data_IF_581370142836
#
_entry.id   IF_581370142836
#
_cell.length_a   1.000
_cell.length_b   1.000
_cell.length_c   1.000
_cell.angle_alpha   90.00
_cell.angle_beta   90.00
_cell.angle_gamma   90.00
#
_symmetry.space_group_name_H-M   'P 1'
#
loop_
_entity.id
_entity.type
_entity.pdbx_description
1 polymer ?
#
# COMPACT_ATOMS: atom_id res chain seq x y z
N UNK A 1 10.47 18.64 3.61
CA UNK A 1 9.38 17.81 3.82
C UNK A 1 7.91 18.38 4.30
N UNK A 2 6.29 17.53 3.64
CA UNK A 2 5.14 18.17 4.15
C UNK A 2 4.69 17.29 4.42
N UNK A 3 5.50 16.99 5.72
CA UNK A 3 4.81 15.95 6.54
C UNK A 3 5.38 16.30 8.12
N UNK A 4 4.92 17.66 8.69
CA UNK A 4 5.10 17.73 10.12
C UNK A 4 3.59 18.22 10.67
N UNK A 5 2.20 17.90 10.27
CA UNK A 5 1.14 18.00 10.61
C UNK A 5 0.40 19.01 10.08
N UNK A 6 0.75 19.39 8.50
CA UNK A 6 -0.10 20.62 8.26
C UNK A 6 -1.39 20.16 7.43
N UNK A 7 -2.45 20.57 7.21
CA UNK A 7 -3.72 20.40 6.23
C UNK A 7 -3.76 19.60 5.45
N UNK A 8 -4.19 18.41 5.11
CA UNK A 8 -3.69 17.54 3.98
C UNK A 8 -3.50 18.47 2.46
N UNK A 9 -4.89 19.25 2.63
CA UNK A 9 -4.74 20.49 1.09
C UNK A 9 -3.75 21.03 0.90
N UNK A 10 -3.03 21.57 2.26
CA UNK A 10 -1.79 23.04 2.47
C UNK A 10 -0.76 21.71 1.77
N UNK A 11 -0.59 20.32 2.10
CA UNK A 11 0.44 19.44 1.95
C UNK A 11 0.20 19.11 0.35
N UNK A 12 -0.91 19.06 -0.44
CA UNK A 12 -1.18 18.89 -1.87
C UNK A 12 -0.72 19.70 -2.76
N UNK A 13 -1.31 20.85 -2.09
CA UNK A 13 -1.19 22.25 -2.80
C UNK A 13 0.62 22.80 -3.08
N UNK A 14 1.16 22.39 -1.72
CA UNK A 14 2.69 22.63 -2.01
C UNK A 14 3.26 21.67 -2.80
N UNK A 15 2.86 19.91 -2.78
CA UNK A 15 3.61 18.81 -3.41
C UNK A 15 3.09 19.47 -5.04
N UNK A 16 1.94 19.83 -5.15
CA UNK A 16 1.61 20.02 -6.59
C UNK A 16 2.48 21.62 -7.13
N UNK A 17 3.15 22.17 -6.11
CA UNK A 17 3.68 23.08 -6.66
C UNK A 17 5.75 23.11 -7.05
N UNK A 18 6.07 22.59 -6.05
CA UNK A 18 7.41 22.71 -5.44
C UNK A 18 8.22 21.54 -6.22
N UNK A 19 8.08 20.42 -7.05
CA UNK A 19 9.29 19.61 -7.85
C UNK A 19 9.54 20.13 -8.87
N UNK A 20 8.48 20.87 -9.40
CA UNK A 20 8.27 21.35 -10.81
C UNK A 20 9.13 22.93 -10.85
N UNK A 21 9.74 23.74 -9.95
CA UNK A 21 10.75 23.98 -9.31
C UNK A 21 12.29 23.96 -9.39
N UNK A 22 12.65 22.50 -9.07
CA UNK A 22 13.51 21.95 -8.59
C UNK A 22 14.57 21.31 -10.16
N UNK A 23 15.32 21.24 -10.23
CA UNK A 23 16.05 20.88 -11.38
C UNK A 23 15.79 19.56 -12.19
N UNK A 24 15.30 19.77 -13.26
CA UNK A 24 14.68 18.30 -13.80
C UNK A 24 15.53 17.17 -14.22
N UNK A 25 16.98 17.26 -14.42
CA UNK A 25 17.71 16.44 -14.19
C UNK A 25 18.11 15.87 -13.07
N UNK A 26 17.28 16.16 -12.34
CA UNK A 26 18.11 15.15 -10.38
C UNK A 26 16.87 14.77 -9.96
N UNK A 27 16.54 13.63 -9.18
CA UNK A 27 15.81 13.19 -8.76
C UNK A 27 15.15 13.70 -7.47
N UNK A 28 13.48 14.17 -7.32
CA UNK A 28 13.53 14.74 -6.30
C UNK A 28 12.67 14.20 -5.51
N UNK A 29 13.14 13.84 -4.37
CA UNK A 29 12.76 13.20 -3.32
C UNK A 29 11.80 13.90 -2.16
N UNK A 30 10.59 13.16 -1.58
CA UNK A 30 9.35 13.53 -0.83
C UNK A 30 9.60 12.87 0.48
N UNK A 31 10.30 13.63 1.55
CA UNK A 31 10.35 12.73 2.99
C UNK A 31 9.14 12.76 3.60
N UNK A 32 9.10 11.32 4.30
CA UNK A 32 8.37 11.70 5.51
C UNK A 32 6.57 11.38 4.95
N UNK A 33 6.66 10.97 3.52
CA UNK A 33 4.81 11.30 3.11
C UNK A 33 4.49 9.46 2.50
N UNK A 34 3.47 9.29 2.75
CA UNK A 34 3.04 8.07 2.50
C UNK A 34 2.34 7.22 2.39
N UNK A 35 0.93 8.12 2.15
CA UNK A 35 -0.11 6.56 1.75
C UNK A 35 -0.42 6.55 0.76
N UNK A 36 -0.67 4.81 0.42
CA UNK A 36 -0.69 4.55 -0.95
C UNK A 36 -1.14 5.69 -2.12
N UNK A 37 -2.21 6.66 -1.98
CA UNK A 37 -2.59 7.89 -2.48
C UNK A 37 -1.57 9.03 -2.80
N UNK A 38 -1.35 9.09 -1.67
CA UNK A 38 0.05 10.28 -1.84
C UNK A 38 1.05 9.88 -2.66
N UNK A 39 1.25 9.08 -2.46
CA UNK A 39 2.62 8.16 -3.52
C UNK A 39 2.27 8.24 -4.84
N UNK A 40 0.83 7.90 -5.24
CA UNK A 40 0.35 8.03 -6.50
C UNK A 40 0.18 9.84 -7.40
N UNK A 41 -0.16 10.10 -6.16
CA UNK A 41 -0.26 11.61 -6.72
C UNK A 41 1.40 12.29 -6.44
N UNK A 42 1.72 12.02 -5.46
CA UNK A 42 3.39 12.65 -5.65
C UNK A 42 4.09 12.12 -7.25
N UNK A 43 3.90 11.41 -7.79
CA UNK A 43 4.55 11.10 -8.62
C UNK A 43 3.78 11.94 -10.08
N UNK A 44 2.41 12.10 -9.75
CA UNK A 44 1.67 12.92 -10.61
C UNK A 44 2.38 14.15 -10.26
N UNK A 45 2.46 14.95 -9.58
CA UNK A 45 3.48 16.29 -9.33
C UNK A 45 4.84 16.28 -9.63
N UNK A 46 5.45 14.71 -9.95
CA UNK A 46 6.73 15.17 -10.49
C UNK A 46 7.81 14.95 -9.67
N UNK A 47 7.43 13.91 -7.84
CA UNK A 47 8.27 13.14 -7.36
C UNK A 47 8.88 12.35 -7.80
N UNK A 48 10.30 11.43 -7.27
CA UNK A 48 10.79 10.18 -8.12
C UNK A 48 10.86 9.77 -6.91
N UNK A 49 11.23 10.17 -5.62
CA UNK A 49 11.67 8.93 -4.58
C UNK A 49 10.58 9.19 -3.08
N UNK A 50 10.35 8.45 -2.46
CA UNK A 50 9.29 8.46 -1.12
C UNK A 50 9.84 7.58 0.16
N UNK A 51 10.14 8.17 1.16
CA UNK A 51 10.07 7.16 2.51
C UNK A 51 8.91 7.51 3.63
N UNK A 52 8.48 6.57 3.97
CA UNK A 52 7.70 5.83 5.07
C UNK A 52 7.60 5.04 5.88
N UNK A 53 7.74 5.46 7.15
CA UNK A 53 7.40 4.58 8.42
C UNK A 53 5.97 3.43 8.57
N UNK A 54 5.52 4.26 7.50
CA UNK A 54 3.64 3.84 7.68
C UNK A 54 3.37 2.51 6.76
N UNK A 55 3.93 1.41 6.27
CA UNK A 55 3.64 0.43 6.10
C UNK A 55 3.80 -0.34 6.84
N UNK A 56 5.19 -0.18 7.81
CA UNK A 56 5.44 -1.40 8.63
C UNK A 56 5.35 -0.77 10.38
N UNK A 57 4.39 0.71 10.64
CA UNK A 57 3.95 0.58 12.04
C UNK A 57 2.11 0.57 11.67
N UNK A 58 1.85 0.79 10.83
CA UNK A 58 -0.02 0.62 10.79
C UNK A 58 0.15 -1.29 10.65
N UNK A 59 0.88 -2.24 9.87
CA UNK A 59 1.23 -3.13 9.55
C UNK A 59 0.66 -3.90 11.71
N UNK A 60 2.04 -3.70 12.20
CA UNK A 60 1.95 -3.73 13.59
C UNK A 60 0.79 -3.38 14.57
N UNK A 61 -0.16 -2.51 13.81
CA UNK A 61 -1.39 -2.04 14.53
C UNK A 61 -2.62 -2.21 14.07
N UNK A 62 -2.44 -3.50 12.72
CA UNK A 62 -3.85 -4.00 12.82
C UNK A 62 -4.28 -3.15 11.46
N UNK A 63 -3.56 -2.29 10.88
CA UNK A 63 -4.16 -1.56 9.38
C UNK A 63 -3.33 -2.31 8.69
N UNK A 64 -4.16 -2.60 7.31
CA UNK A 64 -3.33 -3.46 6.06
C UNK A 64 -3.62 -2.71 4.44
N UNK A 65 -2.72 -2.34 4.22
CA UNK A 65 -2.93 -1.84 2.82
C UNK A 65 -3.76 -3.28 1.59
N UNK A 66 -4.70 -2.73 1.36
CA UNK A 66 -4.97 -3.79 0.10
C UNK A 66 -5.02 -2.74 -1.06
N UNK A 67 -5.42 -3.81 -2.24
CA UNK A 67 -5.50 -2.94 -3.50
C UNK A 67 -7.07 -2.26 -3.25
N UNK A 68 -8.34 -2.77 -2.57
CA UNK A 68 -9.66 -2.28 -2.56
C UNK A 68 -9.82 -1.41 -1.56
N UNK A 69 -8.81 -1.24 -0.66
CA UNK A 69 -8.89 -0.05 0.17
C UNK A 69 -8.52 -0.76 1.68
N UNK A 70 -7.99 -0.40 2.57
CA UNK A 70 -8.01 -0.55 4.31
C UNK A 70 -8.14 -1.47 4.84
N UNK A 71 -7.99 -2.58 5.11
CA UNK A 71 -8.06 -3.65 6.00
C UNK A 71 -7.97 -3.85 7.70
N UNK A 72 -8.66 -3.32 8.43
CA UNK A 72 -8.26 -3.21 9.75
C UNK A 72 -8.52 -5.18 10.37
N UNK A 73 -7.53 -5.69 10.55
CA UNK A 73 -7.65 -6.72 11.04
C UNK A 73 -8.21 -7.49 11.79
N UNK A 74 -8.34 -6.36 13.10
CA UNK A 74 -9.21 -7.04 13.94
C UNK A 74 -10.44 -6.71 14.50
N UNK A 75 -11.08 -6.25 13.11
CA UNK A 75 -12.22 -5.92 12.98
C UNK A 75 -13.16 -7.67 12.93
N UNK A 76 -14.75 -7.67 13.80
CA UNK A 76 -15.19 -9.04 14.16
C UNK A 76 -15.70 -9.78 12.58
N UNK A 77 -15.77 -9.17 11.57
CA UNK A 77 -15.69 -9.71 10.27
C UNK A 77 -14.75 -10.77 9.69
N UNK A 78 -13.38 -10.56 10.42
CA UNK A 78 -12.44 -11.23 10.12
C UNK A 78 -12.06 -12.61 10.43
N UNK A 79 -12.97 -12.75 11.62
CA UNK A 79 -12.71 -14.14 12.83
C UNK A 79 -12.79 -15.27 11.74
N UNK A 80 -13.64 -15.52 10.62
CA UNK A 80 -13.43 -16.26 10.35
C UNK A 80 -13.64 -16.23 8.75
N UNK A 81 -12.93 -15.05 8.42
CA UNK A 81 -12.98 -14.80 7.23
C UNK A 81 -11.67 -15.69 6.67
N UNK A 82 -11.47 -16.42 5.38
CA UNK A 82 -10.34 -17.45 4.67
C UNK A 82 -9.90 -16.73 3.64
N UNK A 83 -10.54 -15.56 3.18
CA UNK A 83 -9.54 -14.95 2.36
C UNK A 83 -8.44 -15.04 2.94
N UNK A 84 -7.04 -14.58 2.30
CA UNK A 84 -6.13 -13.92 2.33
C UNK A 84 -6.26 -12.22 2.62
N UNK A 85 -5.24 -11.71 2.84
CA UNK A 85 -5.55 -9.71 3.02
C UNK A 85 -5.93 -9.62 1.83
N UNK A 86 -5.42 -9.60 1.13
CA UNK A 86 -5.56 -9.02 -0.46
C UNK A 86 -5.87 -10.34 -1.68
N UNK A 87 -6.55 -10.50 -2.28
CA UNK A 87 -6.47 -11.66 -2.91
C UNK A 87 -5.90 -11.40 -4.32
N UNK A 88 -5.33 -10.30 -4.73
CA UNK A 88 -5.01 -9.89 -5.80
C UNK A 88 -3.30 -9.99 -5.64
N UNK A 89 -2.82 -10.36 -3.89
CA UNK A 89 -1.05 -10.18 -3.76
C UNK A 89 -0.36 -11.55 -3.94
N UNK A 90 0.64 -11.30 -4.12
CA UNK A 90 1.58 -12.82 -4.40
C UNK A 90 2.70 -12.58 -3.41
N UNK A 91 1.95 -12.18 -2.46
CA UNK A 91 3.44 -11.87 -0.88
C UNK A 91 3.48 -13.00 -0.28
N UNK A 92 4.11 -13.07 0.74
CA UNK A 92 3.82 -14.36 1.39
C UNK A 92 3.27 -15.07 2.37
N UNK A 93 2.69 -13.40 3.05
CA UNK A 93 1.64 -13.34 3.93
C UNK A 93 -0.10 -13.91 2.95
N UNK A 94 0.34 -13.13 1.81
CA UNK A 94 -1.28 -13.70 0.93
C UNK A 94 -1.34 -15.29 -0.13
N UNK A 95 -0.15 -15.68 -0.29
CA UNK A 95 0.38 -16.81 -1.52
C UNK A 95 0.59 -17.29 -1.35
N UNK A 96 1.89 -17.23 0.26
CA UNK A 96 2.92 -18.37 0.66
C UNK A 96 4.30 -18.55 0.11
N UNK A 97 4.52 -19.67 0.19
CA UNK A 97 5.94 -19.75 -1.12
C UNK A 97 5.91 -19.70 -2.28
N UNK A 98 4.48 -20.60 -2.67
CA UNK A 98 4.57 -20.66 -4.28
C UNK A 98 4.33 -19.07 -5.20
N UNK A 99 3.92 -18.07 -4.12
CA UNK A 99 3.53 -16.80 -5.19
C UNK A 99 2.49 -16.78 -6.29
N UNK A 100 1.91 -17.64 -6.04
CA UNK A 100 0.67 -18.05 -6.72
C UNK A 100 -0.88 -16.99 -5.88
N UNK A 101 -1.43 -15.69 -6.55
CA UNK A 101 -2.38 -15.14 -5.87
C UNK A 101 -3.69 -16.20 -5.56
N UNK A 102 -4.48 -15.53 -4.31
CA UNK A 102 -5.66 -16.21 -4.67
C UNK A 102 -6.84 -16.33 -5.76
N UNK A 103 -6.90 -14.90 -6.40
CA UNK A 103 -7.85 -14.62 -7.65
C UNK A 103 -7.12 -15.52 -9.03
N UNK A 104 -5.55 -15.64 -9.13
CA UNK A 104 -5.26 -17.35 -9.62
C UNK A 104 -5.20 -18.43 -9.57
N UNK A 105 -5.97 -18.56 -8.52
CA UNK A 105 -6.01 -19.70 -7.49
C UNK A 105 -5.40 -20.12 -6.36
N UNK A 106 -4.05 -19.62 -6.49
CA UNK A 106 -3.39 -20.43 -5.07
C UNK A 106 -3.84 -20.17 -3.81
N UNK A 107 -3.34 -21.06 -2.85
CA UNK A 107 -4.04 -21.31 -1.45
C UNK A 107 -3.36 -21.37 -0.63
N UNK A 108 -1.71 -20.92 -0.67
CA UNK A 108 -0.79 -21.38 0.18
C UNK A 108 -0.71 -20.74 1.66
N UNK A 109 -1.16 -19.19 1.62
CA UNK A 109 -1.06 -18.00 2.16
C UNK A 109 -2.31 -18.53 3.45
N UNK A 110 -1.75 -17.35 4.40
CA UNK A 110 -2.29 -17.47 5.27
C UNK A 110 -3.98 -15.84 5.38
N UNK A 111 -4.86 -17.08 5.75
CA UNK A 111 -6.17 -16.39 6.05
C UNK A 111 -6.39 -15.31 7.21
N UNK A 112 -7.14 -14.14 6.61
CA UNK A 112 -7.48 -12.96 7.65
C UNK A 112 -7.77 -13.67 9.00
N UNK A 113 -8.80 -14.65 8.98
CA UNK A 113 -9.17 -15.41 10.43
C UNK A 113 -7.98 -15.92 11.07
N UNK A 114 -7.02 -16.48 10.42
CA UNK A 114 -5.69 -16.61 11.29
C UNK A 114 -4.95 -15.88 11.76
N UNK A 115 -4.45 -14.64 10.98
CA UNK A 115 -4.08 -13.41 11.08
C UNK A 115 -4.90 -12.30 12.27
N UNK A 116 -6.03 -12.47 12.27
CA UNK A 116 -7.05 -11.82 12.99
C UNK A 116 -6.69 -12.57 14.75
N UNK A 117 -6.53 -14.17 14.70
CA UNK A 117 -6.90 -14.81 15.78
C UNK A 117 -4.50 -14.50 16.20
N UNK A 118 -3.83 -14.52 15.95
CA UNK A 118 -3.02 -14.03 15.58
C UNK A 118 -2.49 -12.66 16.73
N UNK A 119 -3.27 -11.77 15.70
CA UNK A 119 -3.27 -9.93 16.27
C UNK A 119 -4.12 -10.23 17.88
N UNK A 120 -4.99 -10.98 17.96
CA UNK A 120 -5.92 -11.00 18.85
C UNK A 120 -4.63 -11.83 20.16
N UNK A 121 -4.03 -12.77 19.91
CA UNK A 121 -3.03 -13.69 21.01
C UNK A 121 -1.80 -13.13 21.44
N UNK A 122 -1.59 -11.97 20.34
CA UNK A 122 -0.18 -10.99 20.84
C UNK A 122 0.89 -11.47 19.89
N UNK A 123 0.68 -13.08 19.48
CA UNK A 123 1.64 -13.52 18.45
C UNK A 123 2.79 -12.35 17.84
N UNK A 124 3.96 -12.88 17.36
CA UNK A 124 4.67 -12.40 16.87
C UNK A 124 4.70 -11.95 15.58
N UNK A 125 4.51 -13.48 15.08
CA UNK A 125 4.25 -14.42 13.75
C UNK A 125 2.61 -12.78 12.98
N UNK A 126 2.58 -12.45 13.68
CA UNK A 126 1.23 -11.54 13.21
C UNK A 126 1.76 -10.45 12.68
N UNK A 127 2.38 -9.47 13.65
CA UNK A 127 3.25 -8.14 13.07
C UNK A 127 4.20 -8.60 12.09
N UNK A 128 4.84 -9.82 11.87
CA UNK A 128 5.67 -9.63 11.04
C UNK A 128 5.47 -10.64 9.74
N UNK A 129 4.29 -10.95 9.73
CA UNK A 129 3.54 -11.26 8.29
C UNK A 129 2.69 -10.10 7.62
N UNK A 130 2.14 -9.22 8.15
CA UNK A 130 1.12 -8.39 8.23
C UNK A 130 2.18 -6.82 7.61
N UNK A 131 3.73 -6.65 8.14
CA UNK A 131 4.38 -5.88 7.72
C UNK A 131 5.26 -7.01 6.52
N UNK A 132 5.13 -7.54 6.10
CA UNK A 132 5.81 -8.40 5.08
C UNK A 132 4.86 -8.11 3.97
N UNK A 133 3.00 -8.04 4.05
CA UNK A 133 2.62 -7.93 3.28
C UNK A 133 2.49 -6.11 2.91
N UNK A 134 2.35 -5.69 3.41
CA UNK A 134 1.91 -3.67 3.76
C UNK A 134 3.43 -2.83 2.38
N UNK A 135 4.45 -3.62 3.20
CA UNK A 135 5.67 -3.64 2.25
C UNK A 135 5.55 -4.24 1.02
N UNK A 136 4.61 -5.56 0.85
CA UNK A 136 4.91 -5.92 -0.61
C UNK A 136 4.20 -4.80 -1.14
N UNK A 137 2.82 -4.87 -0.48
CA UNK A 137 2.06 -3.75 -1.41
C UNK A 137 2.66 -2.47 -1.89
N UNK A 138 3.40 -1.72 -0.71
CA UNK A 138 4.07 -0.55 -1.01
C UNK A 138 4.85 -1.17 -2.73
N UNK A 139 5.67 -1.77 -2.70
CA UNK A 139 6.88 -1.97 -3.67
C UNK A 139 5.63 -2.56 -5.00
N UNK A 140 4.81 -3.19 -4.74
CA UNK A 140 4.38 -3.54 -5.96
C UNK A 140 3.16 -1.87 -6.51
N UNK A 141 2.83 -1.31 -6.01
CA UNK A 141 2.19 -0.28 -6.27
C UNK A 141 3.13 0.94 -6.98
N UNK A 142 4.04 1.08 -6.25
CA UNK A 142 5.29 1.16 -7.35
C UNK A 142 6.13 0.62 -7.99
N UNK A 143 5.90 -0.61 -8.59
CA UNK A 143 6.09 -1.20 -9.12
C UNK A 143 4.90 -0.73 -10.64
N UNK A 144 3.88 -1.21 -10.43
CA UNK A 144 2.91 -0.96 -10.99
C UNK A 144 2.79 1.02 -11.93
N UNK A 145 3.16 1.50 -10.65
CA UNK A 145 3.12 3.18 -11.49
C UNK A 145 4.30 3.06 -12.68
N UNK A 146 5.44 2.19 -12.10
CA UNK A 146 6.48 2.90 -13.06
C UNK A 146 6.33 1.99 -14.53
N UNK A 147 5.66 0.62 -14.28
CA UNK A 147 5.17 0.29 -16.09
C UNK A 147 3.98 1.31 -15.77
N UNK A 148 3.13 1.81 -15.44
CA UNK A 148 2.37 3.08 -16.64
C UNK A 148 2.93 3.77 -16.51
N UNK A 149 3.91 4.20 -16.33
CA UNK A 149 4.18 5.58 -17.15
C UNK A 149 5.29 5.13 -18.41
N UNK A 150 6.20 4.24 -17.88
CA UNK A 150 6.51 3.36 -19.71
C UNK A 150 5.93 3.23 -20.47
N UNK A 151 4.41 2.91 -20.09
CA UNK A 151 3.42 2.77 -21.63
C UNK A 151 2.29 3.59 -21.49
N UNK A 152 3.35 5.06 -20.61
CA UNK A 152 2.08 5.89 -21.25
C UNK A 152 0.86 6.01 -20.81
N UNK A 153 0.40 5.36 -20.13
CA UNK A 153 -0.79 4.80 -19.36
C UNK A 153 -1.22 5.48 -18.13
N UNK A 154 -0.05 6.08 -17.37
CA UNK A 154 -0.07 6.20 -15.64
C UNK A 154 -1.73 7.27 -15.76
N UNK A 155 -2.04 7.96 -16.60
CA UNK A 155 -3.45 8.61 -16.17
C UNK A 155 -4.87 7.39 -15.86
N UNK A 156 -4.38 6.71 -16.57
CA UNK A 156 -5.55 5.87 -16.87
C UNK A 156 -5.72 4.84 -15.45
N UNK A 157 -4.20 4.25 -14.81
CA UNK A 157 -3.92 3.83 -13.97
C UNK A 157 -4.28 4.45 -12.84
N UNK A 158 -4.37 6.12 -12.76
CA UNK A 158 -4.41 6.50 -11.48
C UNK A 158 -5.95 6.80 -11.12
N UNK A 159 -6.54 6.73 -12.27
CA UNK A 159 -8.02 6.51 -12.06
C UNK A 159 -8.64 5.38 -11.45
N UNK A 160 -7.76 4.22 -12.49
CA UNK A 160 -7.95 2.31 -11.40
C UNK A 160 -7.72 2.45 -10.14
N UNK A 161 -6.85 2.87 -10.05
CA UNK A 161 -6.50 3.06 -8.33
C UNK A 161 -7.21 3.70 -7.54
N UNK A 162 -7.54 4.80 -7.74
CA UNK A 162 -8.50 5.49 -7.06
C UNK A 162 -9.74 4.74 -6.93
N UNK A 163 -10.24 4.19 -7.95
CA UNK A 163 -11.97 3.08 -8.30
C UNK A 163 -11.67 2.31 -7.55
N UNK A 164 -10.89 1.36 -7.66
CA UNK A 164 -9.81 0.33 -6.90
C UNK A 164 -10.00 0.25 -5.59
N UNK A 165 -9.34 1.08 -4.84
CA UNK A 165 -9.66 1.92 -3.44
C UNK A 165 -10.41 2.58 -2.79
N UNK A 166 -11.31 3.28 -3.68
CA UNK A 166 -12.84 3.08 -3.17
C UNK A 166 -14.05 2.20 -2.76
N UNK A 167 -13.80 1.00 -3.31
CA UNK A 167 -14.54 -0.32 -3.49
C UNK A 167 -14.57 -1.00 -2.11
N UNK A 168 -13.70 -0.35 -1.22
CA UNK A 168 -13.58 -1.02 -0.09
C UNK A 168 -13.48 -2.55 0.18
N UNK A 169 -12.58 -3.03 1.56
CA UNK A 169 -12.57 -4.19 1.94
C UNK A 169 -13.52 -5.05 2.24
#
# INVERSE_FOLDING_TARGET
GVSVGEPKEQMLQIMAHTPHRLPPHKPRYLMGVGTPEDLVQGVADGVDMFDCVMPTRNARNGTLFTRYGDLKIRNARHKTDHQPLDTSCTCHACAGKDGVAWDAGGRGGFSRAYLHHLDRCGEMLGPMLTTVHNLHYYLNLMREVREALDAGQFAQFRARFKADRARGV
#
